data_IF_765118331075
#
_entry.id   IF_765118331075
#
_cell.length_a   1.000
_cell.length_b   1.000
_cell.length_c   1.000
_cell.angle_alpha   90.00
_cell.angle_beta   90.00
_cell.angle_gamma   90.00
#
_symmetry.space_group_name_H-M   'P 1'
#
loop_
_entity.id
_entity.type
_entity.pdbx_description
1 polymer ?
#
# COMPACT_ATOMS: atom_id res chain seq x y z
N UNK A 1 3.30 18.58 -14.21
CA UNK A 1 3.41 18.35 -13.05
C UNK A 1 3.37 17.01 -13.12
N UNK A 2 4.10 16.34 -12.29
CA UNK A 2 4.34 15.19 -11.84
C UNK A 2 3.51 14.79 -10.31
N UNK A 3 2.75 13.68 -10.40
CA UNK A 3 2.27 13.42 -8.78
C UNK A 3 1.72 11.83 -8.80
N UNK A 4 1.28 11.07 -7.84
CA UNK A 4 1.69 10.05 -7.17
C UNK A 4 0.15 9.76 -6.65
N UNK A 5 -1.10 9.25 -7.11
CA UNK A 5 -2.00 8.50 -6.57
C UNK A 5 -1.74 7.34 -6.12
N UNK A 6 -2.05 7.31 -4.96
CA UNK A 6 -2.47 6.12 -3.64
C UNK A 6 -3.08 5.63 -2.61
N UNK A 7 -3.58 4.52 -3.03
CA UNK A 7 -4.28 4.09 -1.39
C UNK A 7 -3.71 2.82 -0.95
N UNK A 8 -4.36 2.52 0.24
CA UNK A 8 -3.57 1.90 1.22
C UNK A 8 -5.04 0.80 1.89
N UNK A 9 -4.78 -0.70 1.32
CA UNK A 9 -5.65 -1.13 2.19
C UNK A 9 -4.86 -1.87 3.73
N UNK A 10 -6.14 -1.71 4.66
CA UNK A 10 -5.53 -2.29 6.28
C UNK A 10 -6.07 -3.13 6.85
N UNK A 11 -6.25 -3.13 7.95
CA UNK A 11 -6.38 -4.61 9.06
C UNK A 11 -7.58 -3.67 9.76
N UNK A 12 -7.89 -2.47 9.38
CA UNK A 12 -8.76 -1.43 10.37
C UNK A 12 -8.58 -0.10 10.11
N UNK A 13 -9.10 0.68 10.72
CA UNK A 13 -8.99 2.69 10.57
C UNK A 13 -8.42 3.04 11.60
N UNK A 14 -8.20 1.97 12.88
CA UNK A 14 -7.53 2.93 14.29
C UNK A 14 -6.28 2.69 13.77
N UNK A 15 -5.61 4.13 13.81
CA UNK A 15 -4.21 4.72 13.89
C UNK A 15 -3.27 4.26 15.06
N UNK A 16 -2.06 3.49 14.75
CA UNK A 16 -1.78 3.02 16.13
C UNK A 16 -1.80 1.33 16.67
N UNK A 17 -2.99 0.92 15.85
CA UNK A 17 -3.42 -0.55 16.20
C UNK A 17 -3.42 -0.99 14.61
N UNK A 18 -4.09 -0.76 13.74
CA UNK A 18 -4.22 -1.17 12.59
C UNK A 18 -3.30 -1.03 11.65
N UNK A 19 -3.23 -1.87 10.98
CA UNK A 19 -1.99 -2.39 10.13
C UNK A 19 -2.26 -2.05 8.99
N UNK A 20 -0.95 -1.72 8.30
CA UNK A 20 -1.12 -2.04 6.73
C UNK A 20 -0.34 -3.04 6.09
N UNK A 21 -2.10 -3.85 4.71
CA UNK A 21 -1.90 -5.23 4.48
C UNK A 21 -1.81 -4.61 2.75
N UNK A 22 -1.39 -3.62 2.15
CA UNK A 22 -1.34 -3.20 0.70
C UNK A 22 -0.89 -1.64 0.62
N UNK A 23 0.03 -1.43 -0.36
CA UNK A 23 0.18 -0.34 -0.98
C UNK A 23 -0.10 -0.62 -2.79
N UNK A 24 -0.95 0.36 -2.68
CA UNK A 24 -1.13 0.77 -4.05
C UNK A 24 -0.98 2.25 -4.46
N UNK A 25 0.30 2.39 -5.68
CA UNK A 25 0.42 4.00 -6.11
C UNK A 25 0.82 4.35 -7.71
N UNK A 26 0.60 4.36 -7.97
CA UNK A 26 0.77 5.10 -9.77
C UNK A 26 1.23 6.16 -9.84
N UNK A 27 2.35 6.65 -10.15
CA UNK A 27 3.12 7.77 -10.55
C UNK A 27 2.58 8.30 -12.41
N UNK A 28 2.32 9.44 -12.06
CA UNK A 28 1.69 10.18 -13.74
C UNK A 28 2.74 10.98 -13.56
N UNK A 29 3.11 11.20 -15.14
CA UNK A 29 4.11 11.67 -15.75
C UNK A 29 3.21 13.24 -15.72
N UNK A 30 4.16 14.47 -16.25
CA UNK A 30 3.87 15.70 -16.13
C UNK A 30 2.35 16.17 -17.62
N UNK A 31 2.19 14.84 -18.45
CA UNK A 31 1.24 15.15 -19.44
C UNK A 31 -0.33 14.61 -18.78
N UNK A 32 -0.16 13.70 -17.20
CA UNK A 32 -1.05 12.98 -16.63
C UNK A 32 -1.55 12.02 -17.20
N UNK A 33 -0.07 11.14 -18.03
CA UNK A 33 -0.07 9.66 -18.31
C UNK A 33 0.09 8.57 -17.22
N UNK A 34 0.12 7.33 -16.81
CA UNK A 34 0.69 6.71 -15.59
C UNK A 34 1.85 6.45 -16.48
N UNK A 35 3.08 6.58 -15.93
CA UNK A 35 4.22 5.92 -16.35
C UNK A 35 4.94 4.45 -15.60
N UNK A 36 4.48 4.60 -13.90
CA UNK A 36 5.45 3.70 -13.03
C UNK A 36 4.81 2.75 -11.65
N UNK A 37 4.21 1.77 -11.38
CA UNK A 37 3.27 1.72 -10.41
C UNK A 37 4.30 0.74 -9.52
N UNK A 38 3.75 1.51 -8.33
CA UNK A 38 4.49 0.58 -6.98
C UNK A 38 3.34 -0.32 -6.62
N UNK A 39 3.37 -1.38 -6.23
CA UNK A 39 2.14 -2.38 -5.91
C UNK A 39 2.58 -3.59 -5.22
N UNK A 40 2.22 -3.82 -4.05
CA UNK A 40 2.95 -4.78 -2.80
C UNK A 40 2.09 -4.95 -2.21
N UNK A 41 1.22 -6.62 -1.38
CA UNK A 41 1.14 -6.59 -0.46
C UNK A 41 1.59 -7.02 0.63
N UNK A 42 1.66 -6.84 2.28
CA UNK A 42 2.51 -6.26 3.05
C UNK A 42 1.85 -7.43 4.48
N UNK A 43 2.79 -8.33 4.87
CA UNK A 43 2.45 -9.09 6.14
C UNK A 43 2.00 -7.99 7.03
N UNK A 44 0.71 -7.79 7.69
CA UNK A 44 0.92 -6.83 8.78
C UNK A 44 0.73 -7.89 10.20
N UNK A 45 1.39 -8.69 10.08
CA UNK A 45 2.21 -9.30 11.53
C UNK A 45 1.01 -9.64 12.52
N UNK A 46 -0.77 -9.60 11.83
CA UNK A 46 -1.59 -10.09 12.59
C UNK A 46 -2.66 -10.90 11.64
N UNK A 47 -3.60 -11.51 12.08
CA UNK A 47 -4.61 -12.10 11.39
C UNK A 47 -5.36 -10.89 10.50
N UNK A 48 -6.08 -10.72 9.34
CA UNK A 48 -6.98 -9.75 8.90
C UNK A 48 -8.19 -9.99 9.41
N UNK A 49 -8.70 -9.03 9.97
CA UNK A 49 -10.10 -9.19 10.54
C UNK A 49 -10.92 -9.09 9.29
N UNK A 50 -12.12 -9.92 9.43
CA UNK A 50 -12.92 -10.30 8.84
C UNK A 50 -13.78 -9.18 8.26
N UNK A 51 -13.80 -7.88 9.00
CA UNK A 51 -14.65 -6.56 8.31
C UNK A 51 -13.93 -5.80 7.21
N UNK A 52 -12.45 -5.86 7.58
CA UNK A 52 -11.69 -5.43 6.71
C UNK A 52 -11.60 -6.58 4.77
N UNK A 53 -11.13 -7.12 5.57
CA UNK A 53 -11.50 -8.64 4.98
C UNK A 53 -12.33 -9.05 3.88
N UNK A 54 -13.68 -8.30 4.00
CA UNK A 54 -15.09 -8.07 3.28
C UNK A 54 -14.89 -6.99 2.87
N UNK A 55 -14.29 -5.85 2.90
CA UNK A 55 -14.12 -5.02 2.43
C UNK A 55 -13.17 -4.60 0.94
N UNK A 56 -11.81 -4.90 1.22
CA UNK A 56 -10.77 -4.93 0.70
C UNK A 56 -10.35 -5.97 -0.34
N UNK A 57 -10.75 -7.43 0.52
CA UNK A 57 -10.75 -8.98 -0.24
C UNK A 57 -9.56 -9.78 -0.17
N UNK A 58 -8.85 -9.06 0.97
CA UNK A 58 -7.41 -9.53 1.18
C UNK A 58 -7.58 -10.63 2.28
N UNK A 59 -6.69 -12.03 1.68
CA UNK A 59 -6.72 -12.35 3.06
C UNK A 59 -5.37 -13.19 3.46
N UNK A 60 -5.80 -13.74 4.94
CA UNK A 60 -4.77 -14.24 5.43
C UNK A 60 -3.71 -15.19 4.66
N UNK A 61 -4.08 -16.09 3.74
CA UNK A 61 -3.22 -16.68 2.85
C UNK A 61 -2.48 -15.90 1.92
N UNK A 62 -3.20 -14.70 1.07
CA UNK A 62 -2.34 -13.65 0.38
C UNK A 62 -1.31 -12.95 1.04
N UNK A 63 -1.53 -12.95 2.16
CA UNK A 63 -0.15 -12.04 3.13
C UNK A 63 0.70 -13.13 3.79
N UNK A 64 0.36 -14.29 3.73
CA UNK A 64 1.52 -15.00 4.19
C UNK A 64 2.88 -15.67 3.48
N UNK A 65 3.73 -14.94 4.01
CA UNK A 65 5.25 -14.43 3.31
C UNK A 65 5.62 -13.88 2.02
N UNK A 66 4.35 -12.86 2.19
CA UNK A 66 4.52 -11.18 1.96
C UNK A 66 5.62 -10.32 3.02
N UNK A 67 6.77 -9.67 2.66
CA UNK A 67 7.04 -8.46 3.03
C UNK A 67 6.61 -7.81 4.37
N UNK A 68 6.78 -7.70 5.03
CA UNK A 68 6.62 -6.57 6.33
C UNK A 68 6.85 -5.13 5.57
N UNK A 69 6.07 -4.18 6.27
CA UNK A 69 5.93 -2.90 6.17
C UNK A 69 7.50 -2.67 6.50
N UNK A 70 8.28 -2.59 7.04
CA UNK A 70 9.51 -1.98 7.50
C UNK A 70 10.54 -2.27 6.44
N UNK A 71 10.14 -3.57 5.61
CA UNK A 71 11.09 -4.19 4.41
C UNK A 71 10.81 -3.27 3.31
N UNK A 72 9.85 -2.61 2.97
CA UNK A 72 9.02 -1.56 2.13
C UNK A 72 8.94 -0.35 1.89
N UNK A 73 9.14 0.10 3.06
CA UNK A 73 8.54 2.03 3.10
C UNK A 73 9.90 2.37 2.56
N UNK A 74 11.16 2.21 2.62
CA UNK A 74 11.96 2.53 1.79
C UNK A 74 12.76 2.67 0.30
N UNK A 75 12.08 1.37 -0.06
CA UNK A 75 11.50 1.72 -1.83
C UNK A 75 10.26 2.40 -2.31
N UNK A 76 9.27 2.52 -0.89
CA UNK A 76 7.81 3.18 -1.22
C UNK A 76 8.49 4.66 -1.23
N UNK A 77 9.49 5.00 -0.28
CA UNK A 77 9.95 6.22 -0.03
C UNK A 77 10.44 6.74 -1.41
N UNK A 78 11.70 5.77 -2.05
CA UNK A 78 12.35 6.41 -2.69
C UNK A 78 11.60 6.35 -4.43
N UNK A 79 10.09 5.63 -4.28
CA UNK A 79 9.33 5.41 -5.34
C UNK A 79 8.40 6.89 -5.04
N UNK A 80 8.41 7.52 -3.92
CA UNK A 80 7.94 8.55 -3.91
C UNK A 80 8.79 10.00 -4.26
N UNK A 81 9.52 9.93 -3.76
CA UNK A 81 10.45 10.63 -4.19
C UNK A 81 10.08 12.26 -3.60
N UNK A 82 10.81 13.52 -4.48
CA UNK A 82 9.67 14.78 -4.22
C UNK A 82 8.15 15.19 -5.07
N UNK A 83 7.58 13.69 -5.89
CA UNK A 83 6.39 14.12 -6.23
C UNK A 83 4.97 14.04 -5.31
N UNK A 84 4.40 15.01 -5.72
CA UNK A 84 3.10 15.52 -4.76
C UNK A 84 2.03 13.63 -4.46
N UNK A 85 1.99 13.88 -3.45
CA UNK A 85 0.97 12.73 -3.46
C UNK A 85 -0.37 12.94 -3.68
N UNK A 86 -1.25 12.27 -3.88
CA UNK A 86 -2.76 12.28 -3.67
C UNK A 86 -3.28 11.27 -3.63
#
# INVERSE_FOLDING_TARGET
MRFIAFDLETTGTLPGVDQIAEIGAVRFNEQGIPDTIFATLINPGIPMPEAAGRVNGITDEMLRGQPKITDVLDAFAEFCGDDIMV
#
